data_IF_047269670494
#
_entry.id   IF_047269670494
#
_cell.length_a   1.000
_cell.length_b   1.000
_cell.length_c   1.000
_cell.angle_alpha   90.00
_cell.angle_beta   90.00
_cell.angle_gamma   90.00
#
_symmetry.space_group_name_H-M   'P 1'
#
loop_
_entity.id
_entity.type
_entity.pdbx_description
1 polymer ?
#
# COMPACT_ATOMS: atom_id res chain seq x y z
N UNK A 1 -12.30 13.24 -35.87
CA UNK A 1 -12.43 11.53 -36.18
C UNK A 1 -11.25 11.21 -35.33
N UNK A 2 -11.78 9.84 -34.02
CA UNK A 2 -11.12 9.16 -33.33
C UNK A 2 -10.56 8.07 -33.81
N UNK A 3 -9.72 7.84 -33.98
CA UNK A 3 -8.80 6.42 -34.18
C UNK A 3 -9.43 5.35 -33.55
N UNK A 4 -10.36 4.18 -33.90
CA UNK A 4 -10.39 3.24 -33.32
C UNK A 4 -9.61 2.05 -33.39
N UNK A 5 -8.38 2.17 -33.10
CA UNK A 5 -7.00 1.29 -32.92
C UNK A 5 -7.26 0.54 -31.76
N UNK A 6 -7.33 -0.80 -31.99
CA UNK A 6 -6.80 -1.94 -30.66
C UNK A 6 -5.30 -1.74 -30.80
N UNK A 7 -5.38 -0.67 -29.92
CA UNK A 7 -3.56 -0.53 -29.50
C UNK A 7 -2.89 -0.71 -27.77
N UNK A 8 -2.15 -1.86 -28.16
CA UNK A 8 -1.50 -2.05 -26.68
C UNK A 8 -1.48 -0.57 -25.88
N UNK A 9 -1.74 -0.65 -24.91
CA UNK A 9 -1.60 0.45 -23.90
C UNK A 9 0.09 0.43 -23.56
N UNK A 10 0.09 1.78 -24.08
CA UNK A 10 1.98 2.09 -24.84
C UNK A 10 1.91 3.54 -23.54
N UNK A 11 3.00 3.93 -22.83
CA UNK A 11 3.29 5.20 -22.08
C UNK A 11 3.48 5.88 -23.12
N UNK A 12 4.20 6.10 -24.34
CA UNK A 12 4.27 6.61 -25.65
C UNK A 12 2.72 7.51 -25.90
N UNK A 13 1.87 6.36 -26.19
CA UNK A 13 0.39 6.39 -26.32
C UNK A 13 -0.57 8.10 -25.07
N UNK A 14 -0.10 6.96 -24.21
CA UNK A 14 -0.85 7.68 -22.84
C UNK A 14 0.21 8.96 -22.64
N UNK A 15 1.12 9.59 -22.93
CA UNK A 15 2.02 10.16 -22.85
C UNK A 15 1.39 11.62 -23.82
N UNK A 16 1.28 11.30 -25.10
CA UNK A 16 1.11 12.00 -26.03
C UNK A 16 -0.81 12.56 -26.16
N UNK A 17 -1.49 11.33 -25.13
CA UNK A 17 -2.89 11.56 -25.09
C UNK A 17 -3.25 12.54 -23.68
N UNK A 18 -2.20 12.46 -22.45
CA UNK A 18 -1.87 13.58 -21.84
C UNK A 18 -1.20 15.05 -22.57
N UNK A 19 -0.39 14.66 -23.15
CA UNK A 19 0.07 16.25 -23.94
C UNK A 19 -0.89 16.91 -24.67
N UNK A 20 -1.43 16.11 -25.37
CA UNK A 20 -2.84 16.81 -26.46
C UNK A 20 -3.45 17.36 -25.31
N UNK A 21 -4.32 16.46 -24.13
CA UNK A 21 -5.05 17.35 -23.55
C UNK A 21 -4.50 18.44 -22.43
N UNK A 22 -3.39 18.14 -22.26
CA UNK A 22 -2.59 19.46 -21.48
C UNK A 22 -2.53 21.01 -22.24
N UNK A 23 -2.38 20.85 -23.61
CA UNK A 23 -2.35 22.10 -24.77
C UNK A 23 -3.33 22.68 -25.28
N UNK A 24 -4.63 21.87 -25.17
CA UNK A 24 -6.08 21.90 -25.94
C UNK A 24 -6.72 22.23 -24.34
N UNK A 25 -6.89 22.18 -23.38
CA UNK A 25 -7.82 22.27 -22.44
C UNK A 25 -7.27 23.44 -21.68
N UNK A 26 -8.32 24.62 -21.75
CA UNK A 26 -8.06 25.99 -21.41
C UNK A 26 -8.30 25.95 -19.86
N UNK A 27 -7.84 26.34 -18.89
CA UNK A 27 -8.05 26.42 -17.16
C UNK A 27 -7.33 24.85 -16.36
N UNK A 28 -6.48 24.48 -17.12
CA UNK A 28 -5.59 23.32 -16.31
C UNK A 28 -4.55 23.73 -15.38
N UNK A 29 -4.89 24.13 -14.29
CA UNK A 29 -3.88 24.88 -13.45
C UNK A 29 -2.13 24.32 -13.31
N UNK A 30 -1.21 25.07 -13.25
CA UNK A 30 -0.03 24.59 -13.60
C UNK A 30 0.37 23.67 -12.21
N UNK A 31 1.27 22.78 -12.79
CA UNK A 31 1.90 22.03 -11.71
C UNK A 31 2.87 23.00 -11.26
N UNK A 32 2.91 22.99 -9.91
CA UNK A 32 3.54 24.48 -8.87
C UNK A 32 4.36 23.07 -8.13
N UNK A 33 5.65 23.21 -8.52
CA UNK A 33 6.74 22.71 -7.55
C UNK A 33 6.63 22.71 -6.15
N UNK A 34 5.17 22.00 -5.46
CA UNK A 34 5.36 22.60 -3.88
C UNK A 34 6.40 21.74 -3.23
N UNK A 35 7.49 22.55 -2.49
CA UNK A 35 8.36 21.98 -2.48
C UNK A 35 8.15 21.09 -0.39
N UNK A 36 7.30 21.63 -0.08
CA UNK A 36 6.40 21.71 1.33
C UNK A 36 5.92 20.29 1.02
N UNK A 37 5.15 19.89 -0.17
CA UNK A 37 4.56 18.71 -0.74
C UNK A 37 5.24 17.35 -1.13
N UNK A 38 6.47 18.10 -1.64
CA UNK A 38 7.93 16.98 -1.46
C UNK A 38 8.19 16.21 -0.41
N UNK A 39 8.08 17.03 0.31
CA UNK A 39 8.86 16.94 1.85
C UNK A 39 8.23 16.14 2.46
N UNK A 40 7.34 16.79 2.59
CA UNK A 40 5.93 15.44 3.22
C UNK A 40 6.08 14.17 2.26
N UNK A 41 6.33 13.77 1.25
CA UNK A 41 6.17 13.08 0.80
C UNK A 41 6.90 11.53 0.75
N UNK A 42 8.47 12.21 1.42
CA UNK A 42 9.54 11.88 1.37
C UNK A 42 9.30 11.49 2.95
N UNK A 43 8.85 12.10 3.77
CA UNK A 43 8.51 11.42 5.13
C UNK A 43 7.76 10.65 5.72
N UNK A 44 6.90 10.97 4.83
CA UNK A 44 5.39 9.57 5.13
C UNK A 44 5.75 8.70 4.31
N UNK A 45 6.68 8.23 3.07
CA UNK A 45 7.21 7.29 2.52
C UNK A 45 8.25 6.46 3.80
N UNK A 46 9.50 7.25 4.15
CA UNK A 46 10.43 6.84 5.28
C UNK A 46 9.47 6.27 6.73
N UNK A 47 8.72 7.20 6.85
CA UNK A 47 7.92 6.71 8.34
C UNK A 47 6.99 5.18 7.86
N UNK A 48 6.37 5.01 6.91
CA UNK A 48 5.97 4.06 6.14
C UNK A 48 6.74 2.53 6.04
N UNK A 49 7.93 2.77 5.18
CA UNK A 49 9.09 1.83 5.20
C UNK A 49 9.40 1.06 6.92
N UNK A 50 9.61 2.41 7.49
CA UNK A 50 10.23 1.91 8.51
C UNK A 50 8.85 1.15 9.69
N UNK A 51 8.10 1.05 9.37
CA UNK A 51 6.60 0.43 9.75
C UNK A 51 6.87 -0.92 9.67
N UNK A 52 7.02 -0.93 8.10
CA UNK A 52 7.46 -2.40 7.35
C UNK A 52 8.49 -3.30 8.28
N UNK A 53 10.24 -2.21 8.22
CA UNK A 53 10.95 -2.93 9.06
C UNK A 53 10.36 -3.33 10.44
N UNK A 54 9.80 -2.42 10.96
CA UNK A 54 9.48 -2.79 12.76
C UNK A 54 8.61 -3.94 12.86
N UNK A 55 7.93 -4.35 11.50
CA UNK A 55 6.65 -5.52 11.65
C UNK A 55 7.86 -6.60 11.21
N UNK A 56 8.84 -6.58 9.72
CA UNK A 56 9.64 -7.47 9.90
C UNK A 56 10.18 -7.80 10.87
N UNK A 57 11.24 -6.94 12.07
CA UNK A 57 11.90 -7.15 12.54
C UNK A 57 11.59 -7.77 13.81
N UNK A 58 10.36 -7.80 14.52
CA UNK A 58 9.37 -8.26 15.68
C UNK A 58 8.93 -9.54 15.04
N UNK A 59 8.79 -10.09 13.63
CA UNK A 59 8.51 -11.26 13.24
C UNK A 59 9.57 -12.29 13.46
N UNK A 60 10.91 -11.76 13.35
CA UNK A 60 12.29 -12.18 13.01
C UNK A 60 12.58 -12.82 14.58
N UNK A 61 12.66 -11.73 15.56
CA UNK A 61 12.62 -12.04 16.79
C UNK A 61 11.63 -13.20 17.46
N UNK A 62 10.62 -13.19 17.37
CA UNK A 62 9.56 -13.74 17.54
C UNK A 62 10.03 -15.18 17.18
N UNK A 63 10.45 -15.69 16.07
CA UNK A 63 10.96 -16.98 14.98
C UNK A 63 11.77 -17.03 16.34
N UNK A 64 13.08 -16.70 16.51
CA UNK A 64 14.23 -16.82 16.98
C UNK A 64 13.74 -17.26 18.27
N UNK A 65 13.18 -16.36 19.34
CA UNK A 65 12.55 -16.56 20.07
C UNK A 65 11.77 -17.78 21.12
N UNK A 66 10.97 -18.03 19.77
CA UNK A 66 10.52 -19.86 19.74
C UNK A 66 10.84 -20.77 19.52
N UNK A 67 11.97 -20.88 19.05
CA UNK A 67 13.39 -21.58 19.03
C UNK A 67 13.96 -22.07 19.70
N UNK A 68 13.75 -20.91 20.92
CA UNK A 68 14.87 -20.69 22.02
C UNK A 68 14.58 -21.11 23.39
N UNK A 69 12.80 -20.68 23.22
CA UNK A 69 11.62 -20.95 24.33
C UNK A 69 10.94 -22.20 24.49
N UNK A 70 11.02 -23.42 24.73
CA UNK A 70 10.02 -24.14 24.80
C UNK A 70 8.14 -24.05 25.24
N UNK A 71 7.37 -22.89 24.37
CA UNK A 71 6.38 -22.62 24.79
C UNK A 71 5.77 -21.06 24.93
N UNK A 72 7.15 -20.45 23.90
CA UNK A 72 6.90 -19.52 23.12
C UNK A 72 6.65 -18.15 23.69
N UNK A 73 6.90 -17.07 23.16
CA UNK A 73 7.36 -15.53 23.46
C UNK A 73 5.77 -14.84 23.40
N UNK A 74 5.48 -13.80 24.26
CA UNK A 74 4.22 -12.96 24.00
C UNK A 74 4.47 -12.50 22.20
N UNK A 75 2.82 -12.75 21.73
CA UNK A 75 2.64 -12.07 20.53
C UNK A 75 2.77 -10.17 20.22
N UNK A 76 3.17 -9.36 21.43
CA UNK A 76 3.64 -8.15 21.43
C UNK A 76 4.59 -7.85 21.93
N UNK A 77 6.17 -7.99 21.81
CA UNK A 77 7.15 -7.83 22.16
C UNK A 77 7.46 -6.19 21.75
N UNK A 78 7.47 -5.33 23.21
CA UNK A 78 8.91 -4.35 22.84
C UNK A 78 10.35 -4.81 22.83
N UNK A 79 10.75 -3.86 22.75
CA UNK A 79 12.48 -4.18 22.28
C UNK A 79 13.30 -4.60 23.99
N UNK A 80 12.54 -3.41 24.98
CA UNK A 80 13.07 -4.05 26.33
C UNK A 80 12.30 -4.95 26.63
N UNK A 81 11.33 -5.92 26.56
CA UNK A 81 10.56 -6.95 26.68
C UNK A 81 11.37 -7.92 26.41
N UNK A 82 11.69 -7.87 24.75
CA UNK A 82 13.06 -8.85 24.05
C UNK A 82 14.05 -9.16 24.70
N UNK A 83 14.30 -7.94 25.09
CA UNK A 83 16.05 -8.16 25.94
C UNK A 83 15.57 -8.65 27.15
N UNK A 84 14.64 -8.37 28.07
CA UNK A 84 14.93 -8.98 29.29
C UNK A 84 13.95 -10.47 29.29
N UNK A 85 13.58 -11.02 28.25
CA UNK A 85 13.42 -12.35 28.06
C UNK A 85 14.81 -13.17 27.31
N UNK A 86 15.45 -12.47 26.88
CA UNK A 86 16.91 -12.90 26.11
C UNK A 86 17.90 -12.79 27.17
N UNK A 87 17.90 -12.03 28.31
CA UNK A 87 18.49 -12.32 29.48
C UNK A 87 18.10 -13.43 30.52
N UNK A 88 17.20 -13.94 30.48
CA UNK A 88 16.46 -15.32 31.48
C UNK A 88 17.35 -16.60 30.66
N UNK A 89 17.16 -16.42 29.23
CA UNK A 89 17.97 -17.78 28.78
C UNK A 89 18.92 -17.86 28.39
N UNK A 90 19.46 -18.52 29.26
CA UNK A 90 21.13 -19.78 28.92
C UNK A 90 21.63 -21.10 28.41
N UNK A 91 21.53 -20.82 26.78
CA UNK A 91 21.83 -22.24 26.04
C UNK A 91 23.13 -22.62 26.69
N UNK A 92 22.70 -23.88 26.71
CA UNK A 92 24.01 -24.88 26.68
C UNK A 92 24.82 -25.09 25.42
N UNK A 93 24.15 -25.44 24.42
CA UNK A 93 24.28 -25.95 23.29
C UNK A 93 24.77 -24.81 21.95
N UNK A 94 25.80 -25.21 21.30
CA UNK A 94 26.30 -24.12 20.57
C UNK A 94 25.83 -23.48 19.61
N UNK A 95 23.98 -24.44 18.81
CA UNK A 95 23.10 -23.87 18.08
C UNK A 95 22.69 -22.44 19.10
N UNK A 96 22.15 -22.76 20.43
CA UNK A 96 21.53 -21.54 21.31
C UNK A 96 21.91 -20.96 21.76
N UNK A 97 23.59 -20.86 21.78
CA UNK A 97 24.24 -19.75 21.66
C UNK A 97 24.57 -18.68 20.05
N UNK A 98 24.58 -19.69 19.30
CA UNK A 98 24.59 -18.82 18.41
C UNK A 98 23.21 -17.88 18.22
N UNK A 99 22.00 -18.61 18.12
CA UNK A 99 20.42 -17.86 18.35
C UNK A 99 20.34 -17.21 18.84
N UNK A 100 20.70 -17.18 20.06
CA UNK A 100 21.04 -15.99 21.26
C UNK A 100 21.75 -14.57 20.79
N UNK A 101 22.50 -14.99 20.13
CA UNK A 101 23.83 -13.66 19.61
C UNK A 101 23.01 -13.00 18.91
N UNK A 102 22.44 -13.73 17.86
CA UNK A 102 21.74 -13.01 16.31
C UNK A 102 20.49 -12.45 17.34
N UNK A 103 19.70 -12.66 18.01
CA UNK A 103 18.53 -12.66 18.50
C UNK A 103 19.19 -11.16 19.00
N UNK A 104 20.24 -11.09 20.22
CA UNK A 104 20.92 -9.59 20.62
C UNK A 104 21.00 -8.61 19.61
N UNK A 105 21.68 -8.54 18.49
CA UNK A 105 21.83 -7.99 17.40
C UNK A 105 20.66 -7.69 17.12
N UNK A 106 19.75 -8.17 16.72
CA UNK A 106 18.46 -8.06 15.93
C UNK A 106 17.90 -6.80 17.16
N UNK A 107 17.44 -7.02 18.32
CA UNK A 107 16.89 -6.51 19.69
C UNK A 107 18.03 -5.20 19.14
N UNK A 108 19.20 -5.06 19.32
CA UNK A 108 20.02 -3.56 19.35
C UNK A 108 19.53 -3.23 17.81
N UNK A 109 18.99 -3.24 16.68
CA UNK A 109 18.59 -2.95 15.34
C UNK A 109 17.03 -2.41 15.91
N UNK A 110 16.47 -3.10 16.55
CA UNK A 110 15.33 -2.80 16.57
C UNK A 110 14.88 -1.84 17.57
N UNK A 111 15.78 -1.76 18.67
CA UNK A 111 15.56 -0.20 19.32
C UNK A 111 16.10 0.97 18.43
N UNK A 112 16.61 0.95 17.58
CA UNK A 112 17.05 1.97 17.09
C UNK A 112 15.93 2.20 15.72
N UNK A 113 15.43 0.96 15.32
CA UNK A 113 14.09 0.99 14.35
C UNK A 113 12.85 1.93 14.98
N UNK A 114 12.75 1.54 16.59
CA UNK A 114 11.52 1.84 16.55
C UNK A 114 11.37 3.31 17.21
N UNK A 115 12.46 3.95 17.09
CA UNK A 115 12.55 5.21 18.16
C UNK A 115 11.82 6.21 17.21
N UNK A 116 12.54 5.76 15.63
CA UNK A 116 12.01 6.87 13.79
C UNK A 116 11.33 7.11 14.01
N UNK A 117 10.30 5.90 13.79
CA UNK A 117 9.11 6.57 13.77
C UNK A 117 8.23 7.45 14.32
N UNK A 118 8.40 7.76 15.89
CA UNK A 118 7.69 9.03 16.45
C UNK A 118 8.28 10.22 16.31
N UNK A 119 10.20 10.19 15.84
CA UNK A 119 10.38 10.83 15.26
C UNK A 119 9.43 11.75 14.30
N UNK A 120 9.46 10.84 12.95
CA UNK A 120 9.16 11.13 11.62
C UNK A 120 7.42 12.02 11.82
N UNK A 121 6.59 11.03 12.78
CA UNK A 121 5.64 11.75 13.11
C UNK A 121 5.23 12.82 14.32
N UNK A 122 6.39 13.20 14.46
CA UNK A 122 6.74 14.48 14.81
C UNK A 122 6.95 15.52 14.18
N UNK A 123 7.63 15.55 13.18
CA UNK A 123 8.12 16.55 11.76
C UNK A 123 7.26 16.16 10.87
N UNK A 124 6.71 15.51 10.62
CA UNK A 124 5.08 15.32 10.12
C UNK A 124 3.83 16.30 10.40
N UNK A 125 3.54 16.34 12.22
CA UNK A 125 2.57 16.89 12.35
C UNK A 125 3.17 18.22 12.64
N UNK A 126 4.27 18.83 12.77
CA UNK A 126 4.79 20.43 12.53
C UNK A 126 4.26 20.49 11.00
N UNK A 127 4.79 19.77 10.31
CA UNK A 127 4.45 20.25 8.49
C UNK A 127 2.84 20.50 8.20
N UNK A 128 2.30 19.05 8.56
CA UNK A 128 1.08 19.37 8.58
C UNK A 128 0.13 20.71 9.15
N UNK A 129 0.41 21.08 10.59
CA UNK A 129 0.40 22.11 11.24
C UNK A 129 0.54 23.41 10.06
N UNK A 130 1.23 24.00 9.03
CA UNK A 130 2.18 24.37 8.82
C UNK A 130 1.21 24.75 7.82
N UNK A 131 0.52 23.87 7.05
CA UNK A 131 -0.20 24.09 6.13
C UNK A 131 -1.66 24.34 6.28
N UNK A 132 -2.24 24.53 7.94
CA UNK A 132 -3.48 25.04 8.58
C UNK A 132 -4.39 23.96 7.92
N UNK A 133 -4.47 22.84 7.42
CA UNK A 133 -5.35 21.96 7.43
C UNK A 133 -6.23 21.45 8.59
N UNK A 134 -7.57 21.49 8.26
CA UNK A 134 -8.82 20.74 8.99
C UNK A 134 -8.66 19.43 9.13
N UNK A 135 -7.91 18.57 8.13
CA UNK A 135 -7.84 17.06 8.23
C UNK A 135 -7.79 16.37 9.25
N UNK A 136 -6.58 16.78 10.42
CA UNK A 136 -6.38 16.35 11.92
C UNK A 136 -7.37 16.31 12.19
N UNK A 137 -8.57 16.85 12.09
CA UNK A 137 -9.60 17.11 13.24
C UNK A 137 -10.59 16.04 12.79
N UNK A 138 -10.40 15.13 11.57
CA UNK A 138 -11.21 14.43 10.89
C UNK A 138 -10.89 13.23 11.99
N UNK A 139 -11.71 12.28 12.41
CA UNK A 139 -12.25 10.75 13.56
C UNK A 139 -10.96 9.81 12.44
N UNK A 140 -9.83 9.57 12.88
CA UNK A 140 -9.48 8.13 12.00
C UNK A 140 -8.15 8.97 11.43
N UNK A 141 -7.49 10.47 11.07
CA UNK A 141 -7.10 11.03 10.46
C UNK A 141 -5.68 11.20 11.57
N UNK A 142 -4.70 10.44 11.24
CA UNK A 142 -3.37 11.07 11.96
C UNK A 142 -2.65 11.48 10.62
N UNK A 143 -1.26 12.38 12.29
CA UNK A 143 -0.27 13.36 11.02
C UNK A 143 0.03 12.48 9.92
N UNK A 144 0.66 11.11 9.57
CA UNK A 144 0.75 10.67 8.43
C UNK A 144 -0.34 10.45 7.62
N UNK A 145 -1.58 10.01 7.98
CA UNK A 145 -2.71 9.85 7.28
C UNK A 145 -2.82 11.37 6.30
N UNK A 146 -2.83 12.48 7.07
CA UNK A 146 -2.97 13.67 6.88
C UNK A 146 -1.87 14.37 5.53
N UNK A 147 -0.78 13.93 5.85
CA UNK A 147 0.60 14.10 5.17
C UNK A 147 0.50 13.34 3.63
N UNK A 148 -0.04 12.29 4.41
CA UNK A 148 -0.08 11.43 2.56
C UNK A 148 -1.33 11.72 1.78
N UNK A 149 -2.81 12.22 2.36
CA UNK A 149 -3.41 13.03 1.65
C UNK A 149 -3.10 14.46 1.14
N UNK A 150 -2.16 15.21 1.35
CA UNK A 150 -2.05 16.41 1.30
C UNK A 150 -0.50 16.09 0.16
N UNK A 151 0.53 15.26 0.08
CA UNK A 151 0.94 14.63 -1.08
C UNK A 151 0.53 14.20 -1.95
N UNK A 152 -0.37 13.53 -1.62
CA UNK A 152 -1.39 12.77 -3.30
C UNK A 152 -2.10 13.73 -3.94
N UNK A 153 -3.15 14.21 -3.47
CA UNK A 153 -4.00 15.10 -3.28
C UNK A 153 -3.80 17.03 -3.90
N UNK A 154 -2.36 17.06 -3.45
CA UNK A 154 -1.76 18.73 -3.67
C UNK A 154 -2.84 19.44 -3.22
N UNK A 155 -3.44 20.82 -3.54
CA UNK A 155 -4.11 21.48 -3.47
C UNK A 155 -5.66 21.34 -3.05
N UNK A 156 -5.69 21.06 -1.74
CA UNK A 156 -7.41 20.64 -1.82
C UNK A 156 -8.24 21.79 -2.35
N UNK A 157 -8.11 22.75 -2.57
CA UNK A 157 -8.89 23.74 -3.32
C UNK A 157 -8.91 23.40 -4.45
N UNK A 158 -8.72 22.59 -5.20
CA UNK A 158 -8.95 21.64 -6.36
C UNK A 158 -10.26 21.11 -6.39
N UNK A 159 -10.35 20.49 -5.40
CA UNK A 159 -11.65 19.81 -5.77
C UNK A 159 -12.78 20.50 -4.43
N UNK A 160 -13.32 21.91 -5.00
CA UNK A 160 -14.39 22.31 -4.07
C UNK A 160 -15.46 21.73 -3.82
N UNK A 161 -15.92 21.01 -4.90
CA UNK A 161 -17.35 20.40 -5.20
C UNK A 161 -17.27 18.57 -5.50
N UNK A 162 -18.36 17.68 -4.99
CA UNK A 162 -18.11 16.98 -5.16
C UNK A 162 -18.55 16.45 -6.99
N UNK A 163 -18.90 16.99 -7.62
CA UNK A 163 -18.45 16.36 -8.96
C UNK A 163 -17.25 17.29 -9.93
N UNK A 164 -16.24 17.28 -9.49
CA UNK A 164 -14.88 17.45 -9.67
C UNK A 164 -13.84 16.59 -9.36
N UNK A 165 -13.74 15.82 -8.97
CA UNK A 165 -13.64 14.39 -8.75
C UNK A 165 -12.55 13.81 -10.45
N UNK A 166 -11.85 13.49 -10.32
CA UNK A 166 -11.73 12.67 -12.00
C UNK A 166 -12.55 11.20 -12.07
N UNK A 167 -13.06 11.54 -12.92
CA UNK A 167 -14.12 10.07 -12.60
C UNK A 167 -12.79 8.98 -12.75
N UNK A 168 -12.50 7.95 -11.47
CA UNK A 168 -11.97 6.85 -11.59
C UNK A 168 -12.15 5.95 -12.49
N UNK A 169 -11.35 5.65 -13.55
CA UNK A 169 -11.33 4.50 -14.43
C UNK A 169 -11.58 3.19 -13.75
N UNK A 170 -13.45 3.31 -13.31
CA UNK A 170 -13.60 1.55 -13.15
C UNK A 170 -13.37 1.16 -14.44
N UNK A 171 -12.84 -0.25 -14.34
CA UNK A 171 -13.06 -0.80 -15.36
C UNK A 171 -14.50 -1.09 -15.64
N UNK A 172 -14.71 -1.39 -16.92
CA UNK A 172 -15.95 -1.76 -17.60
C UNK A 172 -16.77 -3.37 -16.74
N UNK A 173 -18.14 -3.30 -16.22
CA UNK A 173 -18.11 -4.57 -15.44
C UNK A 173 -18.01 -5.65 -16.51
N UNK A 174 -17.42 -6.72 -16.23
CA UNK A 174 -16.99 -8.23 -16.84
C UNK A 174 -18.37 -8.42 -17.24
N UNK A 175 -19.03 -8.51 -18.63
CA UNK A 175 -19.71 -9.01 -19.10
C UNK A 175 -19.24 -10.67 -18.97
N UNK A 176 -20.16 -11.75 -18.35
CA UNK A 176 -19.90 -13.15 -18.18
C UNK A 176 -19.59 -12.97 -19.96
N UNK A 177 -18.66 -14.19 -20.32
CA UNK A 177 -19.67 -14.82 -21.68
C UNK A 177 -20.64 -16.05 -21.74
N UNK A 178 -21.54 -15.99 -22.29
CA UNK A 178 -22.82 -16.09 -22.23
C UNK A 178 -22.29 -17.44 -22.43
N UNK A 179 -22.81 -18.47 -21.36
CA UNK A 179 -22.36 -19.81 -21.90
C UNK A 179 -22.90 -20.60 -22.52
N UNK A 180 -22.19 -21.04 -23.19
CA UNK A 180 -22.29 -21.75 -25.16
C UNK A 180 -23.25 -22.80 -24.55
N UNK A 181 -24.74 -22.66 -25.10
CA UNK A 181 -25.76 -23.48 -24.91
C UNK A 181 -25.17 -25.24 -26.05
N UNK A 182 -24.14 -26.21 -25.37
CA UNK A 182 -24.16 -27.28 -26.09
C UNK A 182 -25.57 -27.81 -26.57
N UNK A 183 -25.75 -28.06 -27.67
CA UNK A 183 -27.19 -28.41 -28.32
C UNK A 183 -26.86 -30.28 -28.40
N UNK A 184 -27.65 -29.83 -27.42
CA UNK A 184 -28.15 -32.19 -27.67
C UNK A 184 -29.38 -31.82 -28.43
N UNK A 185 -29.35 -32.25 -29.40
CA UNK A 185 -30.74 -32.13 -30.47
C UNK A 185 -31.30 -33.31 -29.73
N UNK A 186 -33.05 -33.06 -30.03
CA UNK A 186 -33.57 -34.25 -29.56
C UNK A 186 -33.78 -35.20 -30.80
N UNK A 187 -34.14 -36.87 -30.56
CA UNK A 187 -33.97 -37.41 -32.02
C UNK A 187 -35.62 -36.74 -32.63
N UNK A 188 -35.46 -37.56 -34.05
CA UNK A 188 -36.47 -36.65 -35.30
C UNK A 188 -37.61 -38.15 -35.15
N UNK A 189 -38.77 -37.82 -35.63
CA UNK A 189 -39.65 -39.15 -35.89
C UNK A 189 -40.99 -38.58 -37.28
N UNK A 190 -40.60 -39.51 -37.91
CA UNK A 190 -41.16 -39.59 -39.26
C UNK A 190 -41.27 -39.11 -40.48
N UNK A 191 -41.34 -39.67 -41.72
CA UNK A 191 -41.92 -40.34 -42.18
C UNK A 191 -41.52 -41.07 -43.50
N UNK A 192 -42.00 -42.31 -43.97
CA UNK A 192 -42.79 -43.48 -44.97
C UNK A 192 -41.65 -43.41 -46.39
N UNK A 193 -40.83 -44.77 -46.56
CA UNK A 193 -41.97 -45.62 -47.52
C UNK A 193 -41.22 -46.91 -48.16
N UNK A 194 -41.75 -47.91 -47.85
CA UNK A 194 -41.92 -48.82 -49.11
C UNK A 194 -40.27 -49.27 -49.57
N UNK A 195 -40.28 -50.91 -49.22
CA UNK A 195 -40.52 -52.21 -50.82
C UNK A 195 -40.09 -53.25 -50.51
N UNK A 196 -41.20 -54.50 -50.74
CA UNK A 196 -41.25 -55.56 -50.83
C UNK A 196 -41.34 -56.57 -49.93
#
# INVERSE_FOLDING_TARGET
>A
MFATGQGRKTDATDAHSIALVGTRMAGLRPVVNDEQLALMRILVDRRRCLGEDHTRMVSQLQQLLLELIPGGAKKSLSAAQAKALLATIRPRDAVGKARRRVAAELIGDFERVYRRPREADKELTELVASTGTTLMNLHGIGPSGAARLLAEVGDITRFPNRPNSPPGTAPPPSTRPAASRSAIGPPAAGTGRSTA
#
